data_IF_267276450651
#
_entry.id   IF_267276450651
#
_cell.length_a   1.000
_cell.length_b   1.000
_cell.length_c   1.000
_cell.angle_alpha   90.00
_cell.angle_beta   90.00
_cell.angle_gamma   90.00
#
_symmetry.space_group_name_H-M   'P 1'
#
loop_
_entity.id
_entity.type
_entity.pdbx_description
1 polymer ?
#
# COMPACT_ATOMS: atom_id res chain seq x y z
N UNK A 1 -1.10 -25.11 -35.10
CA UNK A 1 -0.01 -24.67 -34.13
C UNK A 1 1.13 -25.57 -34.59
N UNK A 2 2.42 -24.97 -34.74
CA UNK A 2 3.83 -25.79 -34.32
C UNK A 2 4.02 -26.77 -33.56
N UNK A 3 4.39 -27.79 -34.00
CA UNK A 3 4.74 -29.05 -32.88
C UNK A 3 5.37 -28.66 -31.75
N UNK A 4 6.41 -27.58 -32.21
CA UNK A 4 7.31 -26.88 -30.91
C UNK A 4 6.52 -25.90 -29.81
N UNK A 5 5.71 -25.77 -30.57
CA UNK A 5 4.98 -24.53 -29.72
C UNK A 5 3.92 -25.00 -28.61
N UNK A 6 3.04 -26.81 -29.52
CA UNK A 6 2.81 -27.24 -28.09
C UNK A 6 2.97 -27.68 -27.16
N UNK A 7 4.89 -28.78 -27.47
CA UNK A 7 5.56 -28.95 -26.74
C UNK A 7 5.73 -27.86 -25.32
N UNK A 8 6.54 -26.74 -25.65
CA UNK A 8 6.78 -25.62 -24.78
C UNK A 8 5.69 -25.36 -23.99
N UNK A 9 4.40 -24.81 -24.72
CA UNK A 9 3.29 -24.85 -23.71
C UNK A 9 2.79 -25.67 -22.51
N UNK A 10 3.08 -26.74 -22.66
CA UNK A 10 2.98 -28.48 -22.19
C UNK A 10 3.89 -28.29 -20.72
N UNK A 11 5.40 -27.17 -21.25
CA UNK A 11 6.26 -27.55 -20.57
C UNK A 11 6.44 -26.21 -19.57
N UNK A 12 5.55 -25.53 -19.81
CA UNK A 12 5.38 -24.07 -19.29
C UNK A 12 4.34 -24.46 -18.34
N UNK A 13 3.62 -25.12 -18.50
CA UNK A 13 2.36 -25.99 -17.67
C UNK A 13 2.59 -26.51 -16.73
N UNK A 14 3.56 -27.62 -17.06
CA UNK A 14 4.15 -28.73 -15.95
C UNK A 14 4.91 -27.91 -15.51
N UNK A 15 5.59 -27.10 -15.88
CA UNK A 15 6.52 -25.98 -14.48
C UNK A 15 5.82 -25.31 -13.71
N UNK A 16 4.76 -24.59 -14.30
CA UNK A 16 3.88 -23.91 -13.35
C UNK A 16 3.59 -24.58 -12.36
N UNK A 17 2.87 -25.90 -12.78
CA UNK A 17 2.24 -26.62 -11.63
C UNK A 17 3.06 -27.15 -9.94
N UNK A 18 4.15 -27.59 -10.73
CA UNK A 18 5.14 -28.19 -9.42
C UNK A 18 5.76 -26.77 -8.70
N UNK A 19 5.97 -25.72 -9.51
CA UNK A 19 6.44 -24.53 -8.52
C UNK A 19 5.19 -23.92 -7.79
N UNK A 20 3.60 -24.34 -8.49
CA UNK A 20 2.85 -23.67 -7.29
C UNK A 20 2.59 -25.00 -5.95
N UNK A 21 2.83 -26.11 -6.67
CA UNK A 21 3.09 -26.98 -5.36
C UNK A 21 3.90 -26.85 -4.14
N UNK A 22 5.06 -26.71 -4.79
CA UNK A 22 6.25 -26.23 -3.59
C UNK A 22 5.89 -25.08 -2.90
N UNK A 23 4.80 -23.90 -3.70
CA UNK A 23 5.00 -22.65 -2.93
C UNK A 23 4.15 -23.00 -1.99
N UNK A 24 2.89 -23.74 -2.11
CA UNK A 24 1.84 -24.33 -1.05
C UNK A 24 2.53 -24.84 0.12
N UNK A 25 3.15 -26.07 -0.46
CA UNK A 25 3.91 -26.73 0.80
C UNK A 25 5.30 -26.73 1.80
N UNK A 26 5.89 -25.19 0.94
CA UNK A 26 7.19 -25.07 1.80
C UNK A 26 6.75 -23.41 1.89
N UNK A 27 6.74 -22.87 0.82
CA UNK A 27 7.16 -21.37 1.00
C UNK A 27 6.11 -20.93 1.85
N UNK A 28 4.55 -21.00 1.69
CA UNK A 28 3.61 -20.37 2.41
C UNK A 28 3.95 -20.78 3.89
N UNK A 29 4.52 -21.52 4.47
CA UNK A 29 4.75 -21.88 5.83
C UNK A 29 6.03 -21.11 6.36
N UNK A 30 6.77 -21.44 5.40
CA UNK A 30 8.00 -19.95 6.02
C UNK A 30 7.97 -18.84 5.75
N UNK A 31 6.90 -18.41 4.47
CA UNK A 31 6.47 -17.19 4.91
C UNK A 31 5.89 -16.35 5.99
N UNK A 32 4.78 -17.34 6.55
CA UNK A 32 3.96 -16.79 7.57
C UNK A 32 4.89 -16.73 8.88
N UNK A 33 5.74 -17.66 9.27
CA UNK A 33 6.61 -17.91 10.22
C UNK A 33 7.85 -16.19 9.91
N UNK A 34 8.26 -16.34 9.16
CA UNK A 34 9.19 -15.02 8.51
C UNK A 34 8.38 -13.63 8.85
N UNK A 35 7.48 -13.72 8.44
CA UNK A 35 6.60 -12.24 8.38
C UNK A 35 5.74 -12.39 10.52
N UNK A 36 5.57 -13.43 11.42
CA UNK A 36 5.18 -13.13 11.76
C UNK A 36 6.92 -12.73 12.74
N UNK A 37 7.66 -13.79 12.92
CA UNK A 37 9.26 -12.85 13.19
C UNK A 37 9.65 -11.53 13.00
N UNK A 38 9.20 -11.33 11.72
CA UNK A 38 9.28 -9.51 11.72
C UNK A 38 8.54 -8.71 12.25
N UNK A 39 7.16 -8.57 12.53
CA UNK A 39 5.96 -8.02 12.97
C UNK A 39 6.61 -7.89 14.58
N UNK A 40 7.88 -9.00 14.81
CA UNK A 40 8.29 -9.08 16.45
C UNK A 40 9.24 -8.18 16.41
N UNK A 41 10.02 -7.19 15.57
CA UNK A 41 10.82 -6.92 15.83
C UNK A 41 10.79 -5.11 15.97
N UNK A 42 11.65 -4.41 16.94
CA UNK A 42 11.59 -3.43 17.16
C UNK A 42 10.87 -1.93 15.97
N UNK A 43 11.01 -2.57 14.74
CA UNK A 43 10.36 -1.77 13.38
C UNK A 43 9.10 -1.68 13.41
N UNK A 44 8.18 -2.85 14.28
CA UNK A 44 6.79 -2.86 14.17
C UNK A 44 6.35 -3.13 14.98
N UNK A 45 7.13 -3.81 16.30
CA UNK A 45 6.28 -4.04 17.71
C UNK A 45 6.55 -3.11 18.91
N UNK A 46 5.73 -2.78 19.41
CA UNK A 46 6.07 -1.27 20.37
C UNK A 46 6.65 -0.56 20.14
N UNK A 47 6.69 -0.13 19.06
CA UNK A 47 7.39 1.44 18.06
C UNK A 47 6.65 2.56 18.95
N UNK A 48 7.05 3.56 19.36
CA UNK A 48 6.40 4.71 19.88
C UNK A 48 6.23 5.68 18.14
N UNK A 49 4.98 6.21 18.20
CA UNK A 49 4.54 6.89 16.66
C UNK A 49 5.44 8.26 16.58
N UNK A 50 5.98 8.68 17.86
CA UNK A 50 7.18 9.84 17.96
C UNK A 50 8.39 9.78 17.07
N UNK A 51 8.73 8.34 17.16
CA UNK A 51 9.66 8.12 16.58
C UNK A 51 9.92 7.50 15.24
N UNK A 52 8.70 7.86 14.56
CA UNK A 52 8.70 8.33 13.23
C UNK A 52 8.30 9.32 12.66
N UNK A 53 8.44 10.60 13.55
CA UNK A 53 8.40 12.00 12.83
C UNK A 53 9.58 12.35 12.80
N UNK A 54 9.11 13.45 11.51
CA UNK A 54 10.54 13.83 10.51
C UNK A 54 10.27 15.30 10.68
N UNK A 55 11.38 16.29 11.30
CA UNK A 55 11.06 17.67 10.90
C UNK A 55 10.99 18.46 9.80
N UNK A 56 10.02 18.94 9.75
CA UNK A 56 9.75 19.72 8.23
C UNK A 56 10.70 21.23 8.37
N UNK A 57 11.82 21.26 7.67
CA UNK A 57 12.91 22.27 7.97
C UNK A 57 12.40 23.81 7.01
N UNK A 58 11.23 24.09 7.21
CA UNK A 58 10.56 25.06 7.01
C UNK A 58 10.59 25.95 7.54
N UNK A 59 10.93 27.61 7.97
CA UNK A 59 11.32 28.23 9.09
C UNK A 59 9.94 29.22 9.22
N UNK A 60 9.09 29.55 10.16
CA UNK A 60 7.94 30.74 9.98
C UNK A 60 8.55 32.47 10.26
N UNK A 61 8.16 32.73 9.01
CA UNK A 61 8.65 34.14 8.56
C UNK A 61 7.65 35.01 9.62
N UNK A 62 8.18 35.83 10.17
CA UNK A 62 7.90 37.10 10.73
C UNK A 62 6.85 37.43 10.33
N UNK A 63 5.74 38.29 11.00
CA UNK A 63 4.78 39.09 10.56
C UNK A 63 5.57 40.81 9.64
N UNK A 64 4.92 40.76 8.67
CA UNK A 64 5.27 42.13 7.88
C UNK A 64 4.31 43.12 8.22
N UNK A 65 4.48 44.22 8.59
CA UNK A 65 3.74 45.15 8.98
C UNK A 65 3.67 46.05 7.62
N UNK A 66 2.30 45.30 6.90
CA UNK A 66 1.82 46.14 5.63
C UNK A 66 1.31 47.27 6.34
N UNK A 67 2.50 48.61 5.71
CA UNK A 67 1.91 49.75 5.53
C UNK A 67 1.09 50.02 4.52
N UNK A 68 -0.42 50.32 4.83
CA UNK A 68 -1.32 51.01 3.79
C UNK A 68 -0.60 51.92 2.93
N UNK A 69 -0.39 51.84 1.69
CA UNK A 69 0.01 52.72 0.30
C UNK A 69 -1.01 53.39 0.42
N UNK A 70 -1.83 54.38 0.83
CA UNK A 70 -2.81 55.23 0.60
C UNK A 70 -2.11 56.42 -0.52
N UNK A 71 -2.19 55.74 -1.80
CA UNK A 71 -1.98 56.46 -2.88
C UNK A 71 -3.45 57.33 -3.14
N UNK A 72 -3.40 57.98 -2.63
CA UNK A 72 -4.42 59.34 -2.83
C UNK A 72 -4.32 60.70 -2.92
N UNK A 73 -3.44 60.87 -3.68
CA UNK A 73 -2.88 62.21 -4.25
C UNK A 73 -4.27 63.05 -4.81
N UNK A 74 -4.91 63.78 -4.19
CA UNK A 74 -5.89 64.79 -4.07
C UNK A 74 -6.24 65.26 -3.25
N UNK A 75 -6.43 66.26 -2.47
CA UNK A 75 -6.35 67.54 -1.68
C UNK A 75 -7.59 67.31 -1.28
N UNK A 76 -7.73 68.38 0.45
CA UNK A 76 -8.32 69.45 0.73
C UNK A 76 -10.03 69.05 1.79
N UNK A 77 -9.65 68.22 2.78
CA UNK A 77 -10.73 68.29 4.05
C UNK A 77 -9.93 68.44 5.40
N UNK A 78 -10.60 68.88 6.56
CA UNK A 78 -9.66 69.04 7.95
C UNK A 78 -9.80 67.65 8.78
N UNK A 79 -8.86 68.09 9.81
CA UNK A 79 -8.50 66.43 9.82
C UNK A 79 -9.58 66.08 11.01
N UNK A 80 -10.55 65.63 11.13
CA UNK A 80 -11.29 64.64 12.40
C UNK A 80 -11.27 63.22 12.00
N UNK A 81 -10.51 61.96 12.44
CA UNK A 81 -11.06 60.94 13.07
C UNK A 81 -9.00 60.61 12.85
N UNK A 82 -9.14 59.68 14.49
CA UNK A 82 -7.94 59.14 14.89
C UNK A 82 -7.75 58.14 13.54
N UNK A 83 -7.00 58.33 12.73
CA UNK A 83 -6.63 56.96 11.92
C UNK A 83 -6.48 55.89 12.80
N UNK A 84 -7.19 54.57 12.87
CA UNK A 84 -6.88 53.56 13.09
C UNK A 84 -6.16 52.89 12.79
N UNK A 85 -4.92 52.62 13.42
CA UNK A 85 -3.33 51.79 12.63
C UNK A 85 -4.03 50.47 12.50
N UNK A 86 -4.99 50.03 11.90
CA UNK A 86 -5.01 48.56 11.79
C UNK A 86 -4.06 47.96 11.11
N UNK A 87 -3.15 47.31 11.54
CA UNK A 87 -2.33 46.38 11.39
C UNK A 87 -2.46 44.89 11.02
N UNK A 88 -2.48 44.96 9.89
CA UNK A 88 -2.78 43.77 9.04
C UNK A 88 -1.79 43.08 9.30
N UNK A 89 -1.63 42.39 10.05
CA UNK A 89 -0.66 41.05 10.05
C UNK A 89 -1.00 39.93 9.11
N UNK A 90 -0.47 40.23 8.03
CA UNK A 90 -0.77 38.92 7.05
C UNK A 90 0.63 38.17 7.19
N UNK A 91 0.70 37.08 6.99
CA UNK A 91 1.87 36.14 7.33
C UNK A 91 2.28 35.90 5.34
N UNK A 92 3.38 35.98 5.27
CA UNK A 92 4.65 35.76 4.49
C UNK A 92 4.23 34.50 3.57
N UNK A 93 4.49 34.39 2.55
CA UNK A 93 4.29 33.12 2.04
C UNK A 93 6.23 33.16 1.97
N UNK A 94 6.50 31.73 1.87
CA UNK A 94 8.06 31.33 1.76
C UNK A 94 7.97 31.31 0.01
N UNK A 95 8.78 31.97 -0.64
CA UNK A 95 9.13 32.11 -2.11
C UNK A 95 10.39 31.08 -2.42
N UNK A 96 11.04 30.78 -1.48
CA UNK A 96 12.23 30.11 -1.49
C UNK A 96 12.40 29.50 -0.53
N UNK A 97 12.73 27.95 -0.45
CA UNK A 97 13.22 26.97 0.84
C UNK A 97 14.51 27.42 1.28
N UNK A 98 14.75 28.15 2.49
CA UNK A 98 15.54 28.59 2.70
C UNK A 98 17.07 27.49 3.10
N UNK A 99 16.56 26.60 2.91
CA UNK A 99 17.38 25.24 3.27
C UNK A 99 17.88 24.06 1.66
N UNK A 100 17.43 24.45 0.84
CA UNK A 100 17.62 23.96 -0.59
C UNK A 100 16.29 23.07 -0.96
N UNK A 101 15.94 22.01 0.23
CA UNK A 101 15.10 21.21 0.02
C UNK A 101 14.19 20.33 1.56
N UNK A 102 12.86 20.17 1.42
CA UNK A 102 12.47 19.01 2.10
C UNK A 102 12.36 17.78 2.15
N UNK A 103 13.29 16.93 3.40
CA UNK A 103 13.20 15.78 2.83
C UNK A 103 12.49 14.68 3.13
N UNK A 104 11.88 13.63 2.35
CA UNK A 104 11.29 12.59 3.20
C UNK A 104 11.28 12.20 4.13
N UNK A 105 10.20 11.25 4.77
CA UNK A 105 10.24 10.74 6.13
C UNK A 105 11.24 9.17 6.23
N UNK A 106 12.31 9.69 6.58
CA UNK A 106 13.51 8.73 7.02
C UNK A 106 13.00 7.29 7.49
N UNK A 107 12.39 7.02 8.97
CA UNK A 107 11.96 6.17 9.51
C UNK A 107 10.59 5.58 8.58
N UNK A 108 9.80 5.99 7.92
CA UNK A 108 8.71 5.44 6.89
C UNK A 108 9.73 5.10 5.87
N UNK A 109 10.69 5.66 5.07
CA UNK A 109 11.27 4.96 4.01
C UNK A 109 11.97 4.24 4.29
N UNK A 110 12.54 3.67 5.53
CA UNK A 110 12.96 2.55 5.45
C UNK A 110 12.22 1.11 5.84
N UNK A 111 11.11 1.45 6.36
CA UNK A 111 9.78 0.85 6.29
C UNK A 111 9.39 0.00 5.33
N UNK A 112 9.19 1.24 4.42
CA UNK A 112 8.69 1.07 2.91
C UNK A 112 9.54 0.16 2.27
N UNK A 113 10.48 0.22 2.26
CA UNK A 113 12.28 -0.81 1.67
C UNK A 113 11.57 -2.37 2.18
N UNK A 114 11.69 -2.33 3.29
CA UNK A 114 11.20 -3.81 3.69
C UNK A 114 9.87 -4.22 3.17
N UNK A 115 8.70 -3.21 3.44
CA UNK A 115 7.76 -3.42 3.24
C UNK A 115 6.93 -3.69 1.83
N UNK A 116 7.42 -3.17 0.83
CA UNK A 116 7.15 -3.08 -0.48
C UNK A 116 7.52 -4.34 -1.57
N UNK A 117 8.94 -4.90 -1.17
CA UNK A 117 8.96 -6.32 -1.54
C UNK A 117 8.49 -7.87 -1.06
N UNK A 118 8.19 -7.26 0.49
CA UNK A 118 6.55 -8.31 1.14
C UNK A 118 5.46 -8.16 -0.18
N UNK A 119 5.10 -7.04 -0.43
CA UNK A 119 3.82 -6.95 -0.97
C UNK A 119 3.43 -7.85 -2.60
N UNK A 120 4.83 -7.17 -3.32
CA UNK A 120 5.25 -7.51 -4.14
C UNK A 120 5.68 -9.42 -4.23
N UNK A 121 5.88 -9.78 -3.44
CA UNK A 121 6.06 -11.61 -3.41
C UNK A 121 4.87 -12.14 -3.29
N UNK A 122 3.82 -11.59 -2.27
CA UNK A 122 2.31 -11.61 -2.39
C UNK A 122 1.73 -11.88 -3.94
N UNK A 123 1.67 -10.58 -4.34
CA UNK A 123 1.28 -10.28 -5.75
C UNK A 123 1.63 -11.71 -6.80
N UNK A 124 2.97 -11.61 -7.30
CA UNK A 124 3.82 -13.01 -7.86
C UNK A 124 2.90 -14.15 -7.02
N UNK A 125 2.80 -14.72 -5.88
CA UNK A 125 2.42 -15.94 -5.06
C UNK A 125 1.12 -16.04 -5.41
N UNK A 126 0.10 -15.23 -5.31
CA UNK A 126 -1.08 -15.34 -6.02
C UNK A 126 -0.95 -15.05 -7.38
N UNK A 127 -0.73 -14.30 -8.22
CA UNK A 127 -0.46 -14.93 -9.81
C UNK A 127 -0.39 -16.09 -9.90
N UNK A 128 0.60 -16.85 -9.73
CA UNK A 128 0.95 -18.18 -9.87
C UNK A 128 -0.16 -19.23 -9.28
N UNK A 129 -0.39 -18.97 -8.16
CA UNK A 129 -1.71 -19.72 -7.81
C UNK A 129 -2.89 -19.70 -8.65
N UNK A 130 -3.09 -18.64 -8.80
CA UNK A 130 -4.56 -18.18 -9.63
C UNK A 130 -4.27 -18.97 -11.38
N UNK A 131 -3.11 -19.04 -11.38
CA UNK A 131 -2.71 -20.03 -12.77
C UNK A 131 -2.71 -21.21 -12.53
N UNK A 132 -2.23 -21.88 -11.43
CA UNK A 132 -2.21 -23.18 -11.45
C UNK A 132 -3.67 -23.91 -11.21
N UNK A 133 -4.46 -22.97 -9.89
CA UNK A 133 -5.64 -23.60 -10.45
C UNK A 133 -6.35 -23.21 -12.02
N UNK A 134 -6.56 -22.43 -11.91
CA UNK A 134 -6.90 -22.43 -13.67
C UNK A 134 -6.63 -23.88 -14.61
N UNK A 135 -5.13 -24.01 -14.19
CA UNK A 135 -5.29 -25.14 -15.08
C UNK A 135 -5.58 -26.04 -15.12
N UNK A 136 -6.31 -26.70 -13.65
CA UNK A 136 -6.68 -27.79 -12.98
C UNK A 136 -8.24 -27.71 -13.35
N UNK A 137 -9.24 -27.03 -13.78
CA UNK A 137 -10.42 -26.60 -14.15
C UNK A 137 -10.32 -27.54 -15.23
N UNK A 138 -11.32 -28.32 -15.08
CA UNK A 138 -11.62 -29.80 -16.62
C UNK A 138 -12.35 -28.71 -17.43
N UNK A 139 -12.31 -29.54 -18.49
CA UNK A 139 -13.55 -28.94 -19.53
C UNK A 139 -14.61 -29.36 -19.12
N UNK A 140 -15.77 -28.41 -19.52
CA UNK A 140 -17.16 -27.75 -18.77
C UNK A 140 -18.15 -29.11 -19.31
N UNK A 141 -18.99 -29.73 -18.50
CA UNK A 141 -19.78 -30.82 -18.93
C UNK A 141 -20.90 -30.57 -17.78
N UNK A 142 -22.01 -31.69 -18.03
CA UNK A 142 -23.51 -31.08 -16.97
C UNK A 142 -23.36 -32.70 -16.68
N UNK A 143 -23.04 -31.66 -15.20
CA UNK A 143 -22.87 -32.65 -14.08
C UNK A 143 -21.68 -33.05 -13.27
N UNK A 144 -21.71 -33.46 -11.93
CA UNK A 144 -20.13 -33.73 -11.80
C UNK A 144 -19.59 -32.44 -11.03
N UNK A 145 -20.46 -31.38 -10.82
CA UNK A 145 -19.71 -30.24 -10.85
C UNK A 145 -19.15 -29.44 -9.38
N UNK A 146 -19.41 -30.13 -8.43
CA UNK A 146 -19.17 -29.72 -6.54
C UNK A 146 -17.41 -29.62 -6.86
N UNK A 147 -16.64 -30.37 -7.11
CA UNK A 147 -15.05 -30.34 -7.32
C UNK A 147 -14.35 -28.99 -8.23
N UNK A 148 -15.34 -28.96 -9.04
CA UNK A 148 -15.00 -27.52 -10.08
C UNK A 148 -15.52 -26.05 -9.16
N UNK A 149 -16.42 -25.86 -8.89
CA UNK A 149 -17.33 -24.97 -7.83
C UNK A 149 -16.54 -24.78 -6.41
N UNK A 150 -15.57 -26.09 -5.47
CA UNK A 150 -14.42 -25.63 -5.11
C UNK A 150 -13.12 -25.15 -5.47
N UNK A 151 -12.79 -25.25 -6.93
CA UNK A 151 -11.73 -24.85 -7.85
C UNK A 151 -12.34 -22.91 -8.26
N UNK A 152 -13.81 -22.91 -8.62
CA UNK A 152 -13.95 -21.39 -8.49
C UNK A 152 -13.61 -20.58 -7.43
N UNK A 153 -14.07 -21.24 -6.47
CA UNK A 153 -14.68 -20.60 -4.84
C UNK A 153 -13.05 -20.06 -4.53
N UNK A 154 -12.29 -20.91 -4.28
CA UNK A 154 -10.56 -20.95 -4.09
C UNK A 154 -10.04 -20.46 -5.24
N UNK A 155 -10.61 -19.85 -6.68
CA UNK A 155 -9.72 -19.07 -7.20
C UNK A 155 -10.28 -17.66 -6.95
N UNK A 156 -11.57 -17.54 -6.58
CA UNK A 156 -12.05 -16.25 -6.04
C UNK A 156 -11.66 -15.58 -5.25
N UNK A 157 -10.96 -16.03 -3.92
CA UNK A 157 -10.27 -15.80 -2.70
C UNK A 157 -9.21 -15.22 -3.20
N UNK A 158 -8.36 -16.45 -4.36
CA UNK A 158 -7.06 -15.94 -4.81
C UNK A 158 -6.88 -14.36 -5.68
N UNK A 159 -7.72 -14.35 -6.26
CA UNK A 159 -8.26 -13.09 -6.88
C UNK A 159 -8.29 -11.62 -6.09
N UNK A 160 -8.81 -12.40 -5.13
CA UNK A 160 -9.24 -11.21 -4.22
C UNK A 160 -7.91 -10.15 -3.26
N UNK A 161 -7.58 -11.65 -3.02
CA UNK A 161 -5.89 -11.64 -2.51
C UNK A 161 -4.88 -10.94 -3.23
N UNK A 162 -4.63 -10.95 -4.75
CA UNK A 162 -3.91 -10.66 -5.95
C UNK A 162 -4.21 -9.06 -5.67
N UNK A 163 -5.95 -8.90 -5.83
CA UNK A 163 -6.70 -7.33 -5.76
C UNK A 163 -6.03 -6.32 -4.71
N UNK A 164 -6.23 -6.99 -3.14
CA UNK A 164 -5.58 -6.58 -2.30
C UNK A 164 -4.81 -5.97 -1.94
N UNK A 165 -3.25 -7.33 -2.12
CA UNK A 165 -2.02 -7.08 -2.44
C UNK A 165 -1.78 -5.61 -3.36
N UNK A 166 -2.54 -5.79 -4.94
CA UNK A 166 -1.55 -4.78 -5.56
C UNK A 166 -2.29 -3.36 -5.28
N UNK A 167 -3.37 -3.35 -4.08
CA UNK A 167 -4.02 -1.90 -3.64
C UNK A 167 -3.28 -1.77 -2.14
N UNK A 168 -2.38 -1.99 -1.83
CA UNK A 168 -1.61 -2.18 -0.56
C UNK A 168 0.10 -1.28 -1.26
N UNK A 169 0.17 -1.81 -2.29
CA UNK A 169 1.21 -1.08 -3.05
C UNK A 169 0.95 0.16 -3.74
N UNK A 170 0.01 0.35 -4.34
CA UNK A 170 -0.84 1.87 -4.66
C UNK A 170 -0.81 2.75 -3.59
N UNK A 171 -0.95 2.23 -2.43
CA UNK A 171 -1.38 3.03 -0.84
C UNK A 171 0.05 3.62 -0.89
N UNK A 172 1.29 2.98 -0.55
CA UNK A 172 2.13 3.34 -0.59
C UNK A 172 2.50 4.95 -1.51
N UNK A 173 2.62 5.07 -2.91
CA UNK A 173 2.72 6.37 -3.51
C UNK A 173 1.82 7.26 -3.33
N UNK A 174 0.43 6.54 -3.03
CA UNK A 174 -0.67 7.73 -2.05
C UNK A 174 0.07 8.37 -1.29
N UNK A 175 0.41 7.93 -0.39
CA UNK A 175 1.46 8.42 0.58
C UNK A 175 2.50 9.37 0.63
N UNK A 176 3.23 9.60 -0.07
CA UNK A 176 3.91 10.57 -1.06
C UNK A 176 3.25 11.60 -1.63
N UNK A 177 2.50 11.51 -1.96
CA UNK A 177 1.99 12.38 -2.88
C UNK A 177 1.15 13.38 -2.15
N UNK A 178 0.10 12.81 -0.89
CA UNK A 178 -0.18 13.37 0.08
C UNK A 178 0.67 13.82 1.29
N UNK A 179 1.64 13.35 1.75
CA UNK A 179 2.57 14.29 2.09
C UNK A 179 3.45 15.76 1.84
N UNK A 180 3.53 15.15 0.16
CA UNK A 180 4.33 16.61 -0.60
C UNK A 180 3.21 17.41 -1.10
N UNK A 181 2.03 17.18 -0.84
CA UNK A 181 0.72 18.57 -1.13
C UNK A 181 0.39 19.09 0.39
N UNK A 182 0.46 18.58 1.37
CA UNK A 182 0.35 19.16 2.75
C UNK A 182 2.02 19.87 3.33
N UNK A 183 3.02 19.32 2.59
CA UNK A 183 4.23 20.03 3.28
C UNK A 183 3.97 21.27 1.89
N UNK A 184 3.81 21.13 0.91
CA UNK A 184 3.53 22.44 0.26
C UNK A 184 2.73 23.89 0.53
N UNK A 185 1.94 23.20 1.31
CA UNK A 185 1.00 23.97 2.25
C UNK A 185 1.85 24.43 3.47
N UNK A 186 2.67 23.90 4.22
CA UNK A 186 3.78 24.27 5.10
C UNK A 186 4.86 25.54 4.45
N UNK A 187 4.88 25.29 3.68
CA UNK A 187 5.84 26.17 3.05
C UNK A 187 5.39 27.83 2.34
N UNK A 188 3.70 27.15 1.87
CA UNK A 188 2.58 28.50 1.23
C UNK A 188 2.49 29.05 2.37
N UNK A 189 2.13 28.68 3.76
CA UNK A 189 1.54 29.16 4.56
C UNK A 189 1.99 29.14 5.97
N UNK A 190 3.16 28.90 6.77
CA UNK A 190 3.84 28.07 7.16
C UNK A 190 3.32 29.11 9.11
N UNK A 191 2.70 30.22 9.11
CA UNK A 191 2.00 30.14 10.22
C UNK A 191 0.88 29.80 10.38
N UNK A 192 0.19 28.67 9.48
CA UNK A 192 -1.30 28.24 9.63
C UNK A 192 -0.25 26.73 10.49
N UNK A 193 -0.80 26.54 11.59
CA UNK A 193 0.31 25.33 12.56
C UNK A 193 -0.12 24.24 11.93
N UNK A 194 -1.54 23.93 12.06
CA UNK A 194 -2.34 23.19 11.43
C UNK A 194 -1.64 21.83 10.40
N UNK A 195 -1.58 22.77 9.37
CA UNK A 195 -0.33 22.26 8.39
C UNK A 195 0.66 21.83 8.83
N UNK A 196 1.66 21.93 9.39
CA UNK A 196 2.61 21.23 10.54
C UNK A 196 2.31 19.71 11.33
N UNK A 197 1.27 20.02 11.78
CA UNK A 197 0.52 19.05 12.21
C UNK A 197 -0.07 17.96 11.87
N UNK A 198 -0.53 18.16 10.33
CA UNK A 198 -0.86 17.35 9.14
C UNK A 198 -0.28 16.54 9.09
N UNK A 199 1.46 17.07 8.61
CA UNK A 199 2.46 16.45 8.24
C UNK A 199 3.03 15.29 9.55
N UNK A 200 2.46 15.33 10.53
CA UNK A 200 2.92 14.59 11.85
C UNK A 200 1.80 13.29 11.79
N UNK A 201 0.37 13.84 11.58
CA UNK A 201 -0.77 13.03 11.55
C UNK A 201 -0.77 11.77 10.37
N UNK A 202 -0.19 12.37 9.38
CA UNK A 202 -0.18 11.49 7.85
C UNK A 202 1.16 10.78 7.61
N UNK A 203 2.32 10.83 8.53
CA UNK A 203 3.54 9.99 9.25
C UNK A 203 3.33 8.95 9.98
N UNK A 204 2.32 9.21 11.04
CA UNK A 204 1.87 8.33 12.17
C UNK A 204 0.73 7.49 11.22
N UNK A 205 0.03 8.07 10.16
CA UNK A 205 -1.18 7.39 9.78
C UNK A 205 -0.29 5.94 8.89
N UNK A 206 0.62 6.75 8.16
CA UNK A 206 1.46 5.60 7.43
C UNK A 206 2.00 4.87 8.37
N UNK A 207 2.56 4.81 9.21
CA UNK A 207 3.27 3.78 9.87
C UNK A 207 2.45 2.67 10.31
N UNK A 208 1.32 3.02 10.84
CA UNK A 208 0.21 2.02 11.44
C UNK A 208 -0.16 1.33 10.16
N UNK A 209 -0.13 2.07 8.81
CA UNK A 209 -0.83 1.34 7.68
C UNK A 209 0.60 0.29 6.95
N UNK A 210 1.19 0.78 7.50
CA UNK A 210 2.82 -0.24 6.72
C UNK A 210 2.59 -1.19 7.98
N UNK A 211 2.33 -1.44 9.22
CA UNK A 211 2.44 -2.66 9.81
C UNK A 211 1.03 -3.03 9.78
N UNK A 212 0.13 -2.47 9.48
CA UNK A 212 -1.76 -3.23 9.08
C UNK A 212 -1.40 -4.39 7.76
N UNK A 213 -0.56 -3.77 7.01
CA UNK A 213 0.07 -4.63 5.23
C UNK A 213 0.97 -5.55 5.63
N UNK A 214 1.63 -5.67 6.99
CA UNK A 214 2.59 -6.83 7.25
C UNK A 214 1.76 -7.85 7.82
N UNK A 215 0.82 -7.59 9.00
CA UNK A 215 -0.48 -8.06 9.57
C UNK A 215 -1.32 -8.89 8.03
N UNK A 216 -2.04 -7.85 7.06
CA UNK A 216 -2.29 -8.39 6.18
C UNK A 216 -1.54 -9.51 5.31
N UNK A 217 -0.77 -9.28 5.03
CA UNK A 217 -0.10 -10.08 4.35
C UNK A 217 -0.32 -11.25 4.91
N UNK A 218 0.87 -11.91 5.82
CA UNK A 218 0.71 -12.91 6.91
C UNK A 218 -0.43 -13.40 7.06
N UNK A 219 -1.67 -13.05 7.11
CA UNK A 219 -2.98 -13.41 6.99
C UNK A 219 -3.22 -13.88 5.96
N UNK A 220 -3.25 -13.35 4.80
CA UNK A 220 -3.70 -13.85 3.60
C UNK A 220 -3.10 -15.25 2.89
N UNK A 221 -1.41 -15.00 3.48
CA UNK A 221 -0.76 -15.91 3.37
C UNK A 221 -1.14 -17.21 4.25
N UNK A 222 -1.82 -17.04 5.31
CA UNK A 222 -2.70 -18.12 6.30
C UNK A 222 -3.36 -18.89 5.70
N UNK A 223 -4.34 -18.16 5.00
CA UNK A 223 -5.52 -18.10 4.90
C UNK A 223 -5.49 -18.92 3.34
N UNK A 224 -4.82 -18.29 2.71
CA UNK A 224 -4.51 -19.20 1.27
C UNK A 224 -3.98 -20.50 1.26
N UNK A 225 -2.87 -20.94 2.21
CA UNK A 225 -2.37 -22.26 2.81
C UNK A 225 -3.28 -23.07 3.57
N UNK A 226 -4.48 -22.16 4.41
CA UNK A 226 -5.57 -23.47 4.95
C UNK A 226 -6.53 -23.68 3.82
N UNK A 227 -7.11 -22.75 3.00
CA UNK A 227 -8.24 -23.07 2.11
C UNK A 227 -7.32 -24.19 0.94
N UNK A 228 -5.84 -23.99 0.71
CA UNK A 228 -5.66 -25.00 -0.02
C UNK A 228 -5.67 -25.96 0.01
N UNK A 229 -4.96 -26.44 1.32
CA UNK A 229 -4.31 -27.78 1.95
C UNK A 229 -5.26 -28.52 2.05
N UNK A 230 -6.19 -27.65 2.59
CA UNK A 230 -8.01 -28.38 3.17
C UNK A 230 -8.90 -29.18 2.07
N UNK A 231 -8.62 -28.27 0.51
CA UNK A 231 -9.08 -28.84 -0.69
C UNK A 231 -8.49 -29.09 -1.68
N UNK A 232 -6.78 -29.47 -0.80
CA UNK A 232 -6.02 -29.78 -2.46
C UNK A 232 -6.51 -31.17 -3.14
N UNK A 233 -6.73 -32.49 -2.66
CA UNK A 233 -7.28 -33.54 -3.43
C UNK A 233 -8.46 -33.02 -4.50
N UNK A 234 -9.79 -32.20 -4.26
CA UNK A 234 -10.52 -31.79 -5.21
C UNK A 234 -9.95 -30.54 -5.99
N UNK A 235 -8.86 -29.69 -5.35
CA UNK A 235 -8.61 -28.41 -6.46
C UNK A 235 -7.67 -29.72 -7.42
N UNK A 236 -7.16 -30.78 -7.40
CA UNK A 236 -6.24 -31.48 -8.41
C UNK A 236 -7.56 -32.36 -9.16
N UNK A 237 -8.03 -32.86 -8.20
CA UNK A 237 -9.17 -33.71 -9.02
C UNK A 237 -10.45 -33.39 -8.85
N UNK A 238 -11.07 -32.53 -9.54
CA UNK A 238 -12.34 -31.87 -9.50
C UNK A 238 -13.41 -32.99 -9.66
N UNK A 239 -13.30 -33.60 -10.24
CA UNK A 239 -14.38 -34.80 -10.53
C UNK A 239 -13.69 -36.26 -10.32
N UNK A 240 -14.70 -36.99 -9.35
CA UNK A 240 -14.61 -38.50 -9.18
C UNK A 240 -14.69 -39.17 -10.32
N UNK A 241 -14.05 -40.11 -10.51
CA UNK A 241 -13.61 -41.09 -12.12
C UNK A 241 -14.75 -42.01 -11.27
N UNK A 242 -16.27 -42.31 -12.27
CA UNK A 242 -17.51 -42.98 -11.95
C UNK A 242 -16.80 -44.16 -11.89
N UNK A 243 -15.72 -44.66 -12.75
CA UNK A 243 -15.41 -46.16 -12.86
C UNK A 243 -14.79 -47.02 -11.57
N UNK A 244 -14.76 -46.38 -10.48
CA UNK A 244 -14.56 -47.54 -9.24
C UNK A 244 -15.93 -48.08 -8.41
N UNK A 245 -17.09 -47.26 -8.83
CA UNK A 245 -18.55 -47.91 -8.69
C UNK A 245 -19.35 -48.90 -8.85
N UNK A 246 -18.51 -49.94 -10.22
CA UNK A 246 -18.57 -51.10 -10.96
C UNK A 246 -18.09 -52.08 -11.00
N UNK A 247 -17.52 -52.32 -9.87
CA UNK A 247 -16.46 -54.20 -9.53
C UNK A 247 -17.29 -54.30 -8.13
#
# INVERSE_FOLDING_TARGET
MPKDTVIKVQEYKDTLIQKAELLITKCFPEKIVQLNELLATPMFNERDFEEVHQDVNIPVLPAVLAKNHDESANDDHPPNKRARNDVIVAGSPILALPNGSVSCNKPLCEMIKVVKPIIRTLVEHSNLLKMWISFMIPKIEDGNNFGVSIQEDTLAEIQTVESEAAAFYDQISRYFLSRAKVVSKVAKYPHIEDYRRAVVELDEKEYLSLWLVVCEVRNRYSSLHDIVIKNLEKLKKPRSSNTESLY
#
